data_IF_380340240054
#
_entry.id   IF_380340240054
#
_cell.length_a   1.000
_cell.length_b   1.000
_cell.length_c   1.000
_cell.angle_alpha   90.00
_cell.angle_beta   90.00
_cell.angle_gamma   90.00
#
_symmetry.space_group_name_H-M   'P 1'
#
loop_
_entity.id
_entity.type
_entity.pdbx_description
1 polymer ?
#
# COMPACT_ATOMS: atom_id res chain seq x y z
N UNK A 1 14.45 -19.87 -23.46
CA UNK A 1 13.37 -20.68 -23.66
C UNK A 1 11.93 -20.32 -22.96
N UNK A 2 12.04 -19.35 -22.45
CA UNK A 2 11.43 -18.85 -20.94
C UNK A 2 10.22 -17.69 -21.56
N UNK A 3 10.10 -17.30 -22.86
CA UNK A 3 9.21 -16.28 -23.62
C UNK A 3 8.12 -16.79 -23.39
N UNK A 4 7.57 -17.83 -23.85
CA UNK A 4 6.48 -18.47 -23.63
C UNK A 4 5.25 -18.70 -22.56
N UNK A 5 6.22 -19.36 -21.73
CA UNK A 5 5.55 -19.23 -20.32
C UNK A 5 4.90 -17.91 -19.95
N UNK A 6 5.69 -17.28 -19.92
CA UNK A 6 5.68 -16.02 -19.14
C UNK A 6 4.20 -15.11 -19.73
N UNK A 7 4.30 -15.22 -20.71
CA UNK A 7 2.97 -14.80 -21.97
C UNK A 7 1.71 -15.72 -21.60
N UNK A 8 1.96 -17.16 -21.73
CA UNK A 8 0.89 -17.99 -21.42
C UNK A 8 0.49 -17.97 -20.09
N UNK A 9 1.45 -17.11 -18.95
CA UNK A 9 0.96 -16.89 -17.55
C UNK A 9 -0.04 -15.82 -17.68
N UNK A 10 0.50 -15.05 -18.12
CA UNK A 10 -0.12 -13.32 -18.04
C UNK A 10 -1.49 -13.02 -18.76
N UNK A 11 -1.60 -14.13 -20.02
CA UNK A 11 -3.18 -14.10 -20.61
C UNK A 11 -4.14 -14.52 -19.91
N UNK A 12 -3.71 -15.73 -18.54
CA UNK A 12 -5.27 -15.79 -17.67
C UNK A 12 -5.12 -14.93 -16.67
N UNK A 13 -4.64 -13.51 -16.79
CA UNK A 13 -5.29 -12.59 -15.93
C UNK A 13 -5.20 -11.24 -16.54
N UNK A 14 -7.10 -11.38 -16.40
CA UNK A 14 -7.47 -10.09 -16.75
C UNK A 14 -6.88 -8.05 -16.75
N UNK A 15 -6.72 -8.66 -15.39
CA UNK A 15 -6.46 -7.37 -14.78
C UNK A 15 -4.85 -7.26 -15.13
N UNK A 16 -4.16 -7.57 -15.76
CA UNK A 16 -3.00 -7.19 -16.34
C UNK A 16 -2.81 -6.66 -18.09
N UNK A 17 -2.31 -5.60 -17.78
CA UNK A 17 -2.29 -4.76 -18.85
C UNK A 17 -1.05 -5.11 -19.49
N UNK A 18 -0.01 -5.00 -19.08
CA UNK A 18 1.58 -5.04 -19.27
C UNK A 18 2.61 -5.46 -18.46
N UNK A 19 3.61 -6.35 -18.80
CA UNK A 19 5.09 -7.08 -18.41
C UNK A 19 5.87 -6.62 -19.03
N UNK A 20 6.48 -5.95 -18.21
CA UNK A 20 8.22 -5.49 -18.72
C UNK A 20 8.88 -5.79 -18.27
N UNK A 21 10.89 -5.86 -18.70
CA UNK A 21 11.39 -6.73 -18.29
C UNK A 21 12.54 -5.71 -18.23
N UNK A 22 12.99 -5.27 -17.12
CA UNK A 22 14.61 -4.96 -16.91
C UNK A 22 15.77 -5.46 -17.85
N UNK A 23 16.83 -4.86 -17.79
CA UNK A 23 17.92 -5.62 -18.44
C UNK A 23 18.39 -6.44 -17.31
N UNK A 24 18.35 -6.27 -15.88
CA UNK A 24 18.81 -6.78 -14.93
C UNK A 24 17.90 -8.03 -14.52
N UNK A 25 17.08 -8.41 -14.96
CA UNK A 25 15.89 -9.77 -15.24
C UNK A 25 14.58 -9.24 -13.88
N UNK A 26 14.48 -8.06 -13.96
CA UNK A 26 13.52 -7.43 -12.76
C UNK A 26 11.74 -7.25 -13.71
N UNK A 27 11.14 -7.92 -13.30
CA UNK A 27 9.63 -7.81 -13.57
C UNK A 27 8.84 -6.57 -13.47
N UNK A 28 8.48 -5.20 -14.42
CA UNK A 28 7.39 -5.17 -14.04
C UNK A 28 6.22 -5.46 -14.56
N UNK A 29 4.84 -4.82 -13.22
CA UNK A 29 3.62 -5.46 -13.85
C UNK A 29 2.68 -4.08 -13.62
N UNK A 30 1.84 -3.95 -15.36
CA UNK A 30 1.25 -2.49 -15.59
C UNK A 30 -0.06 -3.38 -15.49
N UNK A 31 -1.06 -3.10 -14.36
CA UNK A 31 -2.47 -3.50 -13.94
C UNK A 31 -3.45 -2.54 -14.80
N UNK A 32 -4.39 -2.99 -14.77
CA UNK A 32 -5.77 -2.20 -15.59
C UNK A 32 -6.09 -1.55 -14.80
N UNK A 33 -5.90 -0.94 -13.36
CA UNK A 33 -6.26 -0.02 -12.34
C UNK A 33 -5.47 0.90 -12.85
N UNK A 34 -6.13 2.61 -12.37
CA UNK A 34 -5.25 3.96 -13.04
C UNK A 34 -4.04 4.32 -12.34
N UNK A 35 -2.95 4.44 -12.55
CA UNK A 35 -1.97 4.71 -11.99
C UNK A 35 -1.86 6.73 -11.32
N UNK A 36 -3.21 7.11 -11.43
CA UNK A 36 -3.68 8.32 -10.61
C UNK A 36 -5.35 8.15 -10.07
N UNK A 37 -5.61 7.26 -9.15
CA UNK A 37 -6.77 7.60 -8.41
C UNK A 37 -7.20 8.67 -7.68
N UNK A 38 -8.73 8.80 -7.90
CA UNK A 38 -9.14 9.75 -7.27
C UNK A 38 -9.27 9.47 -6.06
N UNK A 39 -9.55 10.39 -5.06
CA UNK A 39 -8.99 10.12 -4.20
C UNK A 39 -10.06 9.74 -3.03
N UNK A 40 -11.60 9.89 -3.16
CA UNK A 40 -12.66 8.98 -2.88
C UNK A 40 -12.28 7.14 -3.33
N UNK A 41 -11.83 6.84 -4.50
CA UNK A 41 -12.18 5.36 -5.43
C UNK A 41 -10.58 4.98 -4.68
N UNK A 42 -9.22 5.64 -4.33
CA UNK A 42 -8.17 5.28 -3.35
C UNK A 42 -8.43 4.13 -2.81
N UNK A 43 -9.27 3.78 -2.14
CA UNK A 43 -9.31 2.60 -0.87
C UNK A 43 -9.74 1.37 -1.74
N UNK A 44 -10.59 1.55 -2.84
CA UNK A 44 -10.71 0.04 -3.65
C UNK A 44 -10.08 -0.20 -4.68
N UNK A 45 -9.50 1.01 -5.41
CA UNK A 45 -8.25 1.23 -5.88
C UNK A 45 -7.42 0.00 -5.93
N UNK A 46 -6.59 0.76 -4.16
CA UNK A 46 -5.99 0.04 -3.87
C UNK A 46 -5.74 -2.01 -3.62
N UNK A 47 -7.31 -1.43 -2.94
CA UNK A 47 -7.52 -3.92 -3.25
C UNK A 47 -7.56 -4.19 -3.72
N UNK A 48 -8.24 -3.89 -4.88
CA UNK A 48 -8.15 -3.87 -6.31
C UNK A 48 -7.00 -4.26 -6.84
N UNK A 49 -5.95 -3.45 -7.05
CA UNK A 49 -4.74 -3.73 -7.32
C UNK A 49 -3.42 -4.68 -6.97
N UNK A 50 -4.12 -4.61 -5.34
CA UNK A 50 -3.01 -5.74 -4.75
C UNK A 50 -3.94 -6.98 -5.00
N UNK A 51 -5.07 -7.26 -5.27
CA UNK A 51 -5.58 -8.73 -5.62
C UNK A 51 -5.50 -9.25 -6.62
N UNK A 52 -5.18 -8.47 -7.76
CA UNK A 52 -4.61 -8.46 -9.44
C UNK A 52 -3.41 -8.71 -9.27
N UNK A 53 -2.59 -8.22 -8.47
CA UNK A 53 -1.11 -8.22 -8.39
C UNK A 53 -0.65 -9.44 -7.63
N UNK A 54 -1.30 -9.71 -6.54
CA UNK A 54 -1.15 -11.21 -5.86
C UNK A 54 -1.23 -12.34 -6.77
N UNK A 55 -2.46 -12.23 -7.34
CA UNK A 55 -2.77 -13.61 -8.44
C UNK A 55 -2.07 -13.34 -9.63
N UNK A 56 -1.40 -12.60 -10.18
CA UNK A 56 -0.71 -12.34 -10.87
C UNK A 56 0.76 -13.07 -10.65
N UNK A 57 0.90 -12.50 -9.68
CA UNK A 57 2.29 -12.79 -9.11
C UNK A 57 2.72 -14.11 -8.61
N UNK A 58 1.54 -14.72 -7.97
CA UNK A 58 1.47 -16.09 -7.41
C UNK A 58 1.61 -17.07 -8.71
N UNK A 59 0.91 -16.39 -9.89
CA UNK A 59 1.14 -17.66 -10.74
C UNK A 59 2.29 -17.80 -11.68
N UNK A 60 2.84 -16.39 -11.27
CA UNK A 60 4.41 -16.32 -12.29
C UNK A 60 5.13 -16.94 -11.22
N UNK A 61 5.43 -17.22 -10.33
CA UNK A 61 6.21 -17.53 -9.26
C UNK A 61 5.80 -19.09 -9.05
N UNK A 62 4.58 -19.45 -9.57
CA UNK A 62 4.24 -21.09 -10.06
C UNK A 62 4.68 -21.37 -11.19
N UNK A 63 4.81 -20.86 -12.06
CA UNK A 63 5.67 -20.76 -13.81
C UNK A 63 7.22 -20.35 -13.40
N UNK A 64 7.78 -20.08 -12.26
CA UNK A 64 9.25 -20.56 -12.23
C UNK A 64 10.05 -19.13 -12.08
N UNK A 65 9.46 -17.85 -12.31
CA UNK A 65 9.92 -16.49 -11.93
C UNK A 65 10.09 -16.52 -10.35
N UNK A 66 11.99 -16.67 -10.24
CA UNK A 66 12.49 -16.01 -9.51
C UNK A 66 12.72 -14.84 -9.15
N UNK A 67 12.43 -13.74 -10.32
CA UNK A 67 12.95 -12.53 -10.12
C UNK A 67 12.44 -11.78 -9.45
N UNK A 68 12.91 -10.42 -8.90
CA UNK A 68 11.88 -9.55 -8.13
C UNK A 68 10.43 -8.81 -9.16
N UNK A 69 9.41 -8.39 -8.40
CA UNK A 69 8.27 -8.15 -9.31
C UNK A 69 7.58 -6.94 -8.74
N UNK A 70 7.84 -5.83 -9.42
CA UNK A 70 7.31 -4.25 -9.17
C UNK A 70 5.76 -4.33 -9.69
N UNK A 71 4.90 -3.54 -9.06
CA UNK A 71 3.58 -3.09 -9.54
C UNK A 71 4.15 -1.83 -10.02
N UNK A 72 3.63 -1.13 -11.28
CA UNK A 72 3.41 0.16 -11.76
C UNK A 72 2.88 1.28 -11.01
N UNK A 73 1.78 0.61 -10.87
CA UNK A 73 0.09 1.14 -9.96
C UNK A 73 1.18 1.78 -8.42
N UNK A 74 1.66 1.25 -8.24
CA UNK A 74 2.64 1.90 -6.78
C UNK A 74 4.05 2.46 -6.74
N UNK A 75 4.48 2.80 -8.60
CA UNK A 75 5.39 3.22 -8.46
C UNK A 75 5.22 5.09 -8.71
N UNK A 76 6.23 6.00 -8.14
CA UNK A 76 5.64 7.13 -8.35
C UNK A 76 6.08 7.10 -10.18
N UNK A 77 5.34 8.19 -10.46
CA UNK A 77 4.97 8.50 -12.07
C UNK A 77 5.84 8.80 -13.34
N UNK A 78 7.15 9.53 -12.26
CA UNK A 78 8.56 9.97 -13.52
C UNK A 78 8.58 8.21 -13.37
N UNK A 79 9.19 7.76 -12.47
CA UNK A 79 9.37 6.46 -11.89
C UNK A 79 8.53 5.27 -12.85
N UNK A 80 7.47 5.48 -13.38
CA UNK A 80 6.63 4.86 -14.07
C UNK A 80 7.11 5.03 -16.06
N UNK A 81 6.94 6.59 -16.30
CA UNK A 81 7.13 6.57 -17.42
C UNK A 81 8.98 6.16 -17.74
N UNK A 82 9.82 6.11 -16.71
CA UNK A 82 11.28 5.56 -17.73
C UNK A 82 10.80 4.30 -17.70
N UNK A 83 10.20 3.45 -16.89
CA UNK A 83 10.02 1.72 -17.14
C UNK A 83 9.07 1.81 -18.46
N UNK A 84 8.27 2.95 -18.84
CA UNK A 84 7.16 2.47 -19.88
C UNK A 84 8.44 2.86 -21.27
N UNK A 85 9.24 3.40 -21.15
CA UNK A 85 10.33 4.17 -22.14
C UNK A 85 10.94 2.85 -22.46
N UNK A 86 11.89 2.89 -20.94
CA UNK A 86 13.22 1.96 -21.33
C UNK A 86 13.38 0.78 -20.84
N UNK A 87 12.14 -0.13 -20.62
CA UNK A 87 12.47 -1.64 -20.46
C UNK A 87 11.56 -2.48 -21.45
N UNK A 88 11.90 -4.03 -21.56
CA UNK A 88 11.87 -4.54 -22.66
C UNK A 88 10.24 -4.88 -22.63
N UNK A 89 9.30 -4.61 -23.10
CA UNK A 89 7.88 -5.05 -22.96
C UNK A 89 8.03 -6.71 -23.45
N UNK A 90 7.25 -7.38 -22.65
CA UNK A 90 7.03 -8.69 -22.49
C UNK A 90 6.01 -9.46 -22.91
N UNK A 91 5.05 -8.86 -22.69
CA UNK A 91 3.38 -8.97 -22.41
C UNK A 91 2.84 -8.09 -22.58
N UNK A 92 1.68 -7.77 -23.48
CA UNK A 92 0.55 -6.38 -23.67
C UNK A 92 -0.46 -7.53 -24.06
N UNK A 93 -1.30 -6.85 -23.06
CA UNK A 93 -2.55 -8.02 -23.21
C UNK A 93 -3.90 -7.01 -23.33
N UNK A 94 -3.42 -5.62 -23.55
CA UNK A 94 -4.59 -4.57 -23.32
C UNK A 94 -4.03 -3.26 -23.77
N UNK A 95 -4.01 -3.17 -25.22
CA UNK A 95 -3.48 -2.26 -25.90
C UNK A 95 -4.09 -0.77 -25.62
N UNK A 96 -5.29 -1.18 -25.64
CA UNK A 96 -5.96 0.35 -25.51
C UNK A 96 -5.96 0.81 -24.16
N UNK A 97 -6.09 -0.27 -23.04
CA UNK A 97 -6.37 0.87 -21.79
C UNK A 97 -4.32 1.09 -21.56
N UNK A 98 -3.69 0.18 -22.02
CA UNK A 98 -2.06 0.70 -22.03
C UNK A 98 -1.51 1.97 -22.73
N UNK A 99 -2.89 2.52 -23.74
CA UNK A 99 -2.42 3.95 -24.26
C UNK A 99 -3.17 4.51 -23.24
N UNK A 100 -4.16 4.14 -22.57
CA UNK A 100 -4.91 5.48 -21.60
C UNK A 100 -4.11 5.64 -20.54
N UNK A 101 -3.05 4.67 -19.87
CA UNK A 101 -2.31 4.79 -19.03
C UNK A 101 -0.88 5.30 -19.27
N UNK A 102 -0.76 5.29 -20.45
CA UNK A 102 0.64 5.84 -20.55
C UNK A 102 0.06 7.42 -20.86
N UNK A 103 -0.88 7.93 -21.93
CA UNK A 103 -1.33 9.11 -21.67
C UNK A 103 -1.87 9.69 -20.07
N UNK A 104 -2.17 9.18 -19.14
CA UNK A 104 -2.73 9.79 -17.91
C UNK A 104 -1.05 9.96 -17.40
N UNK A 105 -0.07 8.94 -17.46
CA UNK A 105 1.17 9.48 -17.23
C UNK A 105 1.95 10.83 -17.77
N UNK A 106 1.56 10.99 -19.07
CA UNK A 106 2.15 11.52 -19.85
C UNK A 106 1.70 13.19 -19.47
N UNK A 107 0.06 13.14 -19.28
CA UNK A 107 -0.56 14.55 -18.95
C UNK A 107 -0.23 15.24 -17.44
N UNK A 108 -0.05 13.69 -16.14
CA UNK A 108 0.24 14.33 -15.06
C UNK A 108 1.50 14.91 -14.86
N UNK A 109 2.81 14.65 -15.99
CA UNK A 109 3.46 15.18 -15.61
C UNK A 109 4.14 16.19 -16.01
N UNK A 110 3.12 16.56 -17.24
CA UNK A 110 2.62 18.35 -17.63
C UNK A 110 2.57 18.80 -16.56
N UNK A 111 1.47 18.45 -16.00
CA UNK A 111 0.67 18.94 -14.58
C UNK A 111 1.16 19.59 -13.50
N UNK A 112 2.63 18.89 -13.37
CA UNK A 112 3.32 19.28 -12.48
C UNK A 112 3.89 20.02 -12.00
N UNK A 113 3.61 21.91 -12.24
CA UNK A 113 4.34 23.24 -12.09
C UNK A 113 4.37 23.19 -9.97
N UNK A 114 5.65 23.10 -9.91
CA UNK A 114 5.77 23.21 -8.31
C UNK A 114 4.98 24.44 -7.62
N UNK A 115 3.80 23.85 -6.67
CA UNK A 115 3.27 24.84 -5.62
C UNK A 115 3.85 24.58 -4.70
N UNK A 116 4.16 25.80 -4.08
CA UNK A 116 4.90 26.44 -2.85
C UNK A 116 4.76 25.56 -1.79
N UNK A 117 5.30 25.82 -0.87
CA UNK A 117 5.65 24.79 0.59
C UNK A 117 4.09 25.58 1.10
N UNK A 118 3.77 24.00 1.59
CA UNK A 118 2.84 24.23 2.98
C UNK A 118 3.31 23.94 4.22
N UNK A 119 2.55 24.74 5.45
CA UNK A 119 3.28 24.79 7.11
C UNK A 119 3.97 23.37 7.17
N UNK A 120 5.13 23.37 7.83
CA UNK A 120 5.59 22.10 8.22
C UNK A 120 5.71 21.95 9.76
N UNK A 121 5.21 20.76 10.02
CA UNK A 121 5.22 20.01 11.58
C UNK A 121 6.95 19.19 11.45
N UNK A 122 7.33 20.81 12.03
CA UNK A 122 8.78 20.08 12.02
C UNK A 122 9.83 18.67 12.73
N UNK A 123 8.83 18.49 13.88
CA UNK A 123 9.51 16.98 14.48
C UNK A 123 9.83 16.07 13.92
N UNK A 124 8.16 15.64 13.27
CA UNK A 124 8.44 14.01 12.98
C UNK A 124 9.32 13.78 11.28
N UNK A 125 9.45 14.97 9.98
CA UNK A 125 10.13 15.43 8.79
C UNK A 125 11.66 15.68 9.31
N UNK A 126 11.70 15.79 10.40
CA UNK A 126 13.34 16.15 10.85
C UNK A 126 13.93 14.37 11.33
N UNK A 127 13.38 13.96 12.20
CA UNK A 127 13.48 12.63 12.11
C UNK A 127 13.78 11.67 11.26
N UNK A 128 12.56 12.01 10.51
CA UNK A 128 12.14 11.36 9.07
C UNK A 128 13.39 11.51 8.18
N UNK A 129 13.90 12.76 8.26
CA UNK A 129 15.23 13.21 7.27
C UNK A 129 16.18 12.09 7.91
N UNK A 130 16.53 12.44 9.08
CA UNK A 130 18.00 11.71 9.94
C UNK A 130 17.74 10.30 9.40
N UNK A 131 16.28 9.82 9.58
CA UNK A 131 16.66 8.54 9.14
C UNK A 131 16.66 7.82 7.85
N UNK A 132 16.53 8.64 6.63
CA UNK A 132 16.36 8.69 5.46
C UNK A 132 18.13 8.99 5.05
N UNK A 133 18.95 9.83 5.99
CA UNK A 133 19.96 9.54 5.38
C UNK A 133 20.79 8.38 5.59
N UNK A 134 20.36 7.70 7.22
CA UNK A 134 20.84 7.37 7.61
C UNK A 134 20.46 5.40 6.74
N UNK A 135 19.73 5.56 5.50
CA UNK A 135 18.70 4.31 5.15
C UNK A 135 19.01 4.51 3.81
N UNK A 136 18.60 5.26 3.09
CA UNK A 136 18.20 5.99 1.53
C UNK A 136 17.98 7.39 1.60
N UNK A 137 18.53 8.38 0.88
CA UNK A 137 18.06 9.63 0.94
C UNK A 137 16.86 9.67 0.13
N UNK A 138 16.65 8.63 -0.88
CA UNK A 138 15.68 8.62 -2.03
C UNK A 138 14.02 8.40 -1.08
N UNK A 139 13.77 8.03 0.39
CA UNK A 139 13.09 7.87 1.15
C UNK A 139 12.42 8.65 1.71
N UNK A 140 13.10 9.70 2.02
CA UNK A 140 12.43 11.29 2.21
C UNK A 140 11.59 11.91 0.89
N UNK A 141 11.94 11.59 -0.15
CA UNK A 141 11.26 12.36 -1.53
C UNK A 141 9.77 11.23 -1.48
N UNK A 142 10.21 9.77 -1.51
CA UNK A 142 9.34 9.04 -1.93
C UNK A 142 8.06 8.60 -1.19
N UNK A 143 8.44 9.55 0.57
CA UNK A 143 7.43 9.75 1.66
C UNK A 143 6.88 10.43 1.29
N UNK A 144 7.20 11.64 1.30
CA UNK A 144 6.74 12.87 0.70
C UNK A 144 5.60 12.95 -0.18
N UNK A 145 5.65 12.48 -1.32
CA UNK A 145 5.09 11.43 -2.72
C UNK A 145 4.12 10.71 -1.73
N UNK A 146 4.13 10.39 -1.00
CA UNK A 146 2.79 9.37 -0.63
C UNK A 146 1.93 10.27 0.24
N UNK A 147 2.25 12.08 0.33
CA UNK A 147 0.97 12.28 0.77
C UNK A 147 0.06 12.29 0.64
N UNK A 148 -0.36 12.28 -0.94
CA UNK A 148 -1.96 12.46 -1.27
C UNK A 148 -2.12 11.15 -0.88
N UNK A 149 -1.88 10.16 -0.55
CA UNK A 149 -2.30 8.60 -0.50
C UNK A 149 -3.27 8.60 1.39
N UNK A 150 -2.30 9.30 2.42
CA UNK A 150 -2.60 9.68 3.38
C UNK A 150 -3.91 10.72 3.84
N UNK A 151 -3.77 11.54 2.94
CA UNK A 151 -4.88 13.11 2.96
C UNK A 151 -5.84 12.25 2.17
N UNK A 152 -5.84 11.25 0.62
CA UNK A 152 -7.03 10.93 0.43
C UNK A 152 -8.06 10.05 1.63
N UNK A 153 -7.39 9.55 2.58
CA UNK A 153 -8.52 8.71 2.73
C UNK A 153 -9.43 9.59 4.22
N UNK A 154 -10.70 8.69 3.61
CA UNK A 154 -11.67 9.42 3.61
C UNK A 154 -12.50 9.41 5.28
N UNK A 155 -12.03 8.41 5.89
CA UNK A 155 -12.03 8.20 7.43
C UNK A 155 -11.77 9.22 7.84
N UNK A 156 -11.71 9.90 9.06
CA UNK A 156 -10.86 10.80 9.77
C UNK A 156 -10.06 10.32 10.80
N UNK A 157 -10.83 9.08 11.41
CA UNK A 157 -10.08 8.02 12.44
C UNK A 157 -9.26 7.69 11.97
N UNK A 158 -9.14 6.42 10.49
CA UNK A 158 -8.35 5.65 9.51
C UNK A 158 -7.21 7.07 9.38
N UNK A 159 -7.41 7.85 8.76
CA UNK A 159 -6.02 8.32 8.41
C UNK A 159 -5.43 8.64 9.73
N UNK A 160 -5.74 9.30 11.06
CA UNK A 160 -5.55 9.30 12.45
C UNK A 160 -4.40 8.27 12.37
N UNK A 161 -4.88 6.95 12.24
CA UNK A 161 -4.60 5.63 12.69
C UNK A 161 -3.37 5.31 12.22
N UNK A 162 -3.30 5.42 10.76
CA UNK A 162 -2.19 5.41 9.55
C UNK A 162 -0.90 6.50 9.88
N UNK A 163 -1.12 8.03 10.01
CA UNK A 163 -0.10 8.84 10.27
C UNK A 163 0.27 8.38 11.71
N UNK A 164 -0.34 8.04 12.96
CA UNK A 164 0.34 7.19 13.89
C UNK A 164 1.16 6.24 14.18
N UNK A 165 0.89 5.25 13.07
CA UNK A 165 1.62 4.17 12.82
C UNK A 165 2.81 4.70 12.05
N UNK A 166 3.00 5.48 10.79
CA UNK A 166 4.29 6.50 10.24
C UNK A 166 4.95 7.06 11.49
N UNK A 167 4.38 7.83 12.26
CA UNK A 167 4.60 8.25 13.21
C UNK A 167 5.77 7.74 14.22
N UNK A 168 5.27 6.28 14.53
CA UNK A 168 5.63 5.41 15.30
C UNK A 168 7.05 4.64 14.63
N UNK A 169 6.59 4.12 13.64
CA UNK A 169 7.57 3.29 12.28
C UNK A 169 9.03 4.63 12.26
N UNK A 170 8.92 5.67 12.21
CA UNK A 170 9.92 6.93 12.14
C UNK A 170 10.71 6.83 13.53
N UNK A 171 9.78 7.35 14.91
CA UNK A 171 10.31 7.52 16.07
C UNK A 171 11.06 6.00 16.74
N UNK A 172 10.25 4.92 16.35
CA UNK A 172 10.47 3.80 17.13
C UNK A 172 11.55 2.71 16.26
N UNK A 173 11.59 2.72 15.45
CA UNK A 173 12.32 1.50 14.14
C UNK A 173 13.50 2.29 13.42
N UNK A 174 13.37 3.27 12.72
CA UNK A 174 13.95 4.04 11.88
C UNK A 174 14.92 4.35 12.80
N UNK A 175 14.32 5.74 13.45
CA UNK A 175 15.71 6.33 14.09
C UNK A 175 16.57 5.40 15.20
N UNK A 176 15.97 4.24 16.19
CA UNK A 176 16.88 3.73 16.41
C UNK A 176 18.14 2.83 15.47
N UNK A 177 17.52 2.41 14.54
CA UNK A 177 18.36 1.72 13.11
C UNK A 177 19.37 2.58 13.03
N UNK A 178 18.82 4.11 12.75
CA UNK A 178 19.95 4.57 12.25
C UNK A 178 21.20 5.59 13.39
N UNK A 179 20.85 4.81 14.85
CA UNK A 179 21.66 4.98 15.66
C UNK A 179 22.63 3.65 15.54
N UNK A 180 22.27 2.71 14.84
CA UNK A 180 23.21 1.31 15.51
C UNK A 180 22.23 0.80 16.56
N UNK A 181 20.58 1.20 16.84
CA UNK A 181 20.41 0.42 18.15
C UNK A 181 19.06 -0.32 17.59
N UNK A 182 18.44 -1.47 18.10
CA UNK A 182 17.38 -2.44 18.05
C UNK A 182 16.08 -1.83 18.14
N UNK A 183 15.05 -1.97 16.93
CA UNK A 183 13.98 -1.36 16.70
C UNK A 183 13.11 -1.50 18.44
N UNK A 184 12.54 -1.06 18.65
CA UNK A 184 11.39 -0.64 20.08
C UNK A 184 10.20 -1.48 19.62
N UNK A 185 10.29 -3.19 19.24
CA UNK A 185 9.75 -3.83 19.20
C UNK A 185 8.29 -4.09 20.54
N UNK A 186 9.15 -3.97 21.27
CA UNK A 186 8.38 -4.22 23.06
C UNK A 186 6.85 -3.19 22.55
N UNK A 187 7.61 -2.17 21.65
CA UNK A 187 6.20 -0.97 21.77
C UNK A 187 4.76 -2.00 21.01
N UNK A 188 4.77 -3.05 20.82
CA UNK A 188 4.15 -3.47 19.78
C UNK A 188 3.14 -4.85 20.67
N UNK A 189 3.72 -4.80 21.83
CA UNK A 189 3.08 -5.67 23.08
C UNK A 189 1.28 -4.82 22.66
N UNK A 190 0.68 -6.70 23.53
CA UNK A 190 -1.41 -6.06 23.76
C UNK A 190 -1.37 -4.28 24.50
N UNK A 191 -0.11 -4.21 25.62
CA UNK A 191 -0.09 -3.23 26.01
C UNK A 191 1.01 -1.98 25.56
N UNK A 192 1.53 -2.56 24.72
CA UNK A 192 2.37 -1.51 24.11
C UNK A 192 2.28 -0.23 23.61
N UNK A 193 2.68 1.23 23.64
CA UNK A 193 2.73 2.36 23.17
C UNK A 193 2.05 2.18 22.26
N UNK A 194 2.84 1.74 20.98
CA UNK A 194 1.52 1.81 19.90
C UNK A 194 0.38 1.51 19.84
N UNK A 195 -0.08 0.24 20.59
CA UNK A 195 -1.20 0.36 20.68
C UNK A 195 -2.25 0.60 21.66
N UNK A 196 -1.87 1.58 22.73
CA UNK A 196 -2.16 2.50 23.48
C UNK A 196 -2.34 3.68 22.58
N UNK A 197 -1.55 4.60 21.76
CA UNK A 197 -1.28 5.31 21.16
C UNK A 197 -2.86 5.26 19.83
N UNK A 198 -3.09 4.22 19.24
CA UNK A 198 -3.99 3.79 18.37
C UNK A 198 -5.02 4.43 18.72
N UNK A 199 -5.40 3.07 19.92
CA UNK A 199 -6.77 2.97 20.69
C UNK A 199 -7.13 4.27 20.90
N UNK A 200 -6.56 5.23 21.94
CA UNK A 200 -6.49 6.39 22.22
C UNK A 200 -7.05 7.75 20.90
N UNK A 201 -7.47 7.12 19.43
CA UNK A 201 -7.80 7.98 18.22
C UNK A 201 -9.05 7.62 17.92
N UNK A 202 -9.41 6.37 18.56
CA UNK A 202 -10.61 5.63 18.06
C UNK A 202 -11.78 6.40 19.27
N UNK A 203 -12.87 6.78 18.08
CA UNK A 203 -13.91 7.68 19.23
C UNK A 203 -14.70 6.34 20.09
N UNK A 204 -15.30 6.75 21.78
CA UNK A 204 -15.88 6.12 22.49
C UNK A 204 -17.20 5.38 21.22
N UNK A 205 -17.10 4.07 21.72
CA UNK A 205 -18.18 3.40 20.95
C UNK A 205 -17.91 2.86 19.80
N UNK A 206 -16.56 3.11 19.43
CA UNK A 206 -16.00 2.42 17.69
C UNK A 206 -15.14 1.75 17.85
N UNK A 207 -14.80 1.27 18.88
CA UNK A 207 -13.17 0.72 19.05
C UNK A 207 -13.29 -0.85 18.65
N UNK A 208 -14.61 -1.60 18.95
CA UNK A 208 -14.93 -2.89 17.93
C UNK A 208 -14.86 -2.62 16.58
N UNK A 209 -15.30 -1.70 15.83
CA UNK A 209 -14.68 -1.62 14.31
C UNK A 209 -13.51 -1.33 14.03
N UNK A 210 -12.92 -0.53 15.06
CA UNK A 210 -10.99 -0.77 14.72
C UNK A 210 -10.38 -1.68 15.59
N UNK A 211 -10.96 -1.91 16.23
CA UNK A 211 -9.99 -3.24 16.99
C UNK A 211 -9.32 -4.11 16.18
N UNK A 212 -10.09 -4.63 14.95
CA UNK A 212 -9.18 -5.76 13.99
C UNK A 212 -8.29 -4.90 13.08
N UNK A 213 -8.96 -3.75 12.52
CA UNK A 213 -7.61 -2.81 12.11
C UNK A 213 -6.10 -2.83 12.69
N UNK A 214 -6.58 -2.46 14.53
CA UNK A 214 -5.30 -2.39 15.01
C UNK A 214 -4.80 -3.67 15.28
N UNK A 215 -5.39 -4.85 15.49
CA UNK A 215 -4.50 -5.86 15.45
C UNK A 215 -3.72 -6.43 14.50
N UNK A 216 -4.31 -6.51 12.92
CA UNK A 216 -3.89 -6.84 12.08
C UNK A 216 -2.80 -5.80 11.36
N UNK A 217 -2.36 -4.82 11.84
CA UNK A 217 -1.56 -3.72 11.71
C UNK A 217 -0.63 -3.77 12.82
N UNK A 218 -0.68 -4.26 14.25
CA UNK A 218 0.47 -4.10 14.84
C UNK A 218 1.01 -5.95 14.71
N UNK A 219 0.30 -7.10 14.27
CA UNK A 219 1.08 -8.60 14.19
C UNK A 219 1.60 -8.34 12.73
N UNK A 220 1.74 -7.72 11.54
CA UNK A 220 2.43 -7.16 10.28
C UNK A 220 3.50 -6.63 10.47
N UNK A 221 3.40 -5.15 11.70
CA UNK A 221 4.24 -4.54 12.04
C UNK A 221 5.49 -6.04 12.76
N UNK A 222 5.04 -6.68 14.16
CA UNK A 222 5.37 -7.75 14.60
C UNK A 222 5.81 -8.61 13.18
N UNK A 223 5.82 -9.18 12.61
CA UNK A 223 6.10 -9.87 11.74
C UNK A 223 7.35 -8.99 10.85
N UNK A 224 7.05 -7.87 10.12
CA UNK A 224 8.49 -7.12 9.70
C UNK A 224 9.04 -6.95 10.36
N UNK A 225 9.25 -6.67 11.50
CA UNK A 225 10.26 -6.49 12.98
C UNK A 225 11.22 -7.93 12.86
N UNK A 226 10.69 -8.89 13.33
CA UNK A 226 11.26 -10.10 13.29
C UNK A 226 12.81 -10.81 12.09
N UNK A 227 12.42 -9.96 10.89
CA UNK A 227 13.20 -9.84 9.61
C UNK A 227 14.56 -9.62 10.23
N UNK A 228 15.59 -10.42 10.06
CA UNK A 228 17.35 -10.73 10.17
C UNK A 228 17.84 -8.64 9.61
N UNK A 229 18.47 -7.82 10.54
CA UNK A 229 19.10 -6.73 10.00
C UNK A 229 19.25 -6.52 8.75
N UNK A 230 20.04 -7.75 7.82
CA UNK A 230 20.78 -7.34 6.86
C UNK A 230 20.00 -7.65 5.81
N UNK A 231 18.70 -7.76 6.04
CA UNK A 231 17.60 -7.70 4.86
C UNK A 231 16.62 -6.60 5.05
N UNK A 232 16.59 -5.87 6.04
CA UNK A 232 16.10 -4.98 6.53
C UNK A 232 17.07 -3.53 5.29
N UNK A 233 16.10 -3.53 4.07
CA UNK A 233 16.34 -2.92 2.87
C UNK A 233 15.87 -1.90 2.82
N UNK A 234 15.73 -0.40 1.42
CA UNK A 234 14.62 0.48 1.50
C UNK A 234 13.25 -0.24 1.35
N UNK A 235 13.41 -1.43 0.51
CA UNK A 235 11.83 -2.07 0.12
C UNK A 235 10.96 -2.13 1.09
N UNK A 236 12.00 -3.10 2.20
CA UNK A 236 11.53 -3.27 3.92
C UNK A 236 10.96 -1.99 4.18
N UNK A 237 11.60 -0.90 4.45
CA UNK A 237 11.28 0.78 4.58
C UNK A 237 9.65 1.14 4.22
N UNK A 238 10.27 0.92 2.83
CA UNK A 238 9.05 1.27 2.31
C UNK A 238 7.55 0.37 2.64
N UNK A 239 7.57 -1.01 2.65
CA UNK A 239 6.76 -2.12 2.83
C UNK A 239 5.97 -1.45 4.30
N UNK A 240 7.08 -1.35 6.03
CA UNK A 240 6.58 -0.89 6.62
C UNK A 240 5.10 -0.16 6.56
N UNK A 241 5.67 1.56 5.86
CA UNK A 241 4.99 2.19 5.59
C UNK A 241 3.47 2.31 4.65
N UNK A 242 3.26 0.86 4.05
CA UNK A 242 2.24 0.37 3.55
C UNK A 242 1.47 -0.54 4.31
N UNK A 243 2.21 -1.48 5.25
CA UNK A 243 1.41 -1.89 6.11
C UNK A 243 -0.21 -1.26 6.69
N UNK A 244 -0.47 -0.11 7.05
CA UNK A 244 -1.60 0.27 7.69
C UNK A 244 -2.83 0.40 6.56
N UNK A 245 -1.60 0.45 5.68
CA UNK A 245 -3.06 0.80 4.15
C UNK A 245 -3.81 -0.75 3.77
N UNK A 246 -2.88 -1.77 4.15
CA UNK A 246 -3.24 -3.30 3.37
C UNK A 246 -4.53 -3.38 4.40
N UNK A 247 -4.50 -3.36 5.05
CA UNK A 247 -5.47 -3.71 6.27
C UNK A 247 -7.15 -3.67 6.16
N UNK A 248 -8.09 -4.02 6.02
CA UNK A 248 -9.47 -4.02 5.47
C UNK A 248 -10.03 -3.06 6.73
N UNK A 249 -10.92 -2.16 6.66
CA UNK A 249 -11.71 -2.06 8.29
C UNK A 249 -12.81 -2.66 7.99
N UNK A 250 -13.28 -3.33 9.21
CA UNK A 250 -14.60 -4.60 8.90
C UNK A 250 -15.51 -2.98 8.94
N UNK A 251 -16.29 -2.96 7.67
CA UNK A 251 -18.04 -2.70 7.56
C UNK A 251 -18.66 -3.43 8.46
N UNK A 252 -19.53 -3.15 9.73
CA UNK A 252 -20.68 -3.71 9.95
C UNK A 252 -21.38 -3.91 8.55
N UNK A 253 -22.12 -4.88 8.33
CA UNK A 253 -23.37 -5.20 7.77
C UNK A 253 -24.19 -4.60 8.33
N UNK A 254 -25.00 -3.73 7.84
CA UNK A 254 -26.41 -3.42 8.57
C UNK A 254 -27.30 -4.48 8.99
N UNK A 255 -27.70 -4.68 9.95
CA UNK A 255 -28.08 -6.21 10.30
C UNK A 255 -29.18 -5.96 9.77
N UNK A 256 -29.89 -7.22 8.59
CA UNK A 256 -31.33 -7.41 8.09
C UNK A 256 -31.79 -7.38 9.22
N UNK A 257 -32.75 -5.91 9.62
CA UNK A 257 -33.99 -5.71 10.60
C UNK A 257 -34.81 -7.20 9.79
N UNK A 258 -35.08 -7.93 10.38
CA UNK A 258 -35.96 -9.30 9.93
C UNK A 258 -37.31 -8.62 9.59
N UNK A 259 -37.98 -8.49 8.62
CA UNK A 259 -39.04 -7.97 8.63
C UNK A 259 -40.05 -9.05 9.85
N UNK A 260 -40.92 -7.69 10.99
CA UNK A 260 -41.71 -8.32 11.52
C UNK A 260 -42.68 -8.93 10.59
N UNK A 261 -42.50 -10.67 11.25
CA UNK A 261 -43.71 -11.83 10.74
C UNK A 261 -45.09 -11.37 10.96
N UNK A 262 -45.73 -10.41 10.06
CA UNK A 262 -46.96 -10.45 10.01
C UNK A 262 -48.02 -11.69 10.74
N UNK A 263 -48.31 -11.28 11.64
CA UNK A 263 -49.18 -12.72 12.17
C UNK A 263 -50.03 -12.97 11.58
N UNK A 264 -50.33 -14.02 10.94
CA UNK A 264 -51.67 -14.63 10.38
C UNK A 264 -52.04 -15.64 12.13
N UNK A 265 -52.97 -14.52 12.47
CA UNK A 265 -53.53 -15.69 13.21
C UNK A 265 -55.35 -16.43 12.69
N UNK A 266 -54.87 -17.01 12.12
CA UNK A 266 -56.42 -17.74 11.79
C UNK A 266 -57.10 -18.24 12.79
N UNK A 267 -58.72 -18.29 12.74
CA UNK A 267 -59.41 -18.52 13.79
C UNK A 267 -59.79 -20.08 13.81
N UNK A 268 -59.94 -20.32 15.27
CA UNK A 268 -60.98 -21.42 15.01
C UNK A 268 -60.90 -21.98 16.76
N UNK A 269 -61.93 -21.21 17.57
CA UNK A 269 -62.74 -22.03 18.33
C UNK A 269 -63.68 -21.07 18.92
#
# INVERSE_FOLDING_TARGET
MVNGEIASVCCRHPDLVAVYEAPDGRLALLLRQTLVPLGEERGRWFNDTRRAAHAAVASLRAAGVTQDVTVLQWRPLPDVATILEGWRCRYLGDSERYVQLADIVGASLGDRKPAGAVPHCGGAEAALSAAALAISPTLLEWYRDMAPCWLAVESPVRRRLILRTHHWIVERVLLPIARGEPPAAADLGPTGRLVCRLVRVVPPGELDLWKTWIRLTIGDLQSALVWPADRRTEAWVRWLFHIPYSVPVTRRRPSEVAPHAVGRHGGAA
#
